data_IF_645429248878
#
_entry.id   IF_645429248878
#
_cell.length_a   1.000
_cell.length_b   1.000
_cell.length_c   1.000
_cell.angle_alpha   90.00
_cell.angle_beta   90.00
_cell.angle_gamma   90.00
#
_symmetry.space_group_name_H-M   'P 1'
#
loop_
_entity.id
_entity.type
_entity.pdbx_description
1 polymer ?
#
# COMPACT_ATOMS: atom_id res chain seq x y z
N UNK A 1 -10.27 -12.86 -25.33
CA UNK A 1 -11.53 -14.03 -25.54
C UNK A 1 -11.97 -13.81 -24.91
N UNK A 2 -13.45 -13.41 -24.38
CA UNK A 2 -14.00 -13.88 -22.74
C UNK A 2 -14.34 -15.14 -22.94
N UNK A 3 -14.22 -15.84 -21.61
CA UNK A 3 -14.15 -17.49 -21.53
C UNK A 3 -15.68 -17.27 -20.72
N UNK A 4 -16.59 -18.30 -21.03
CA UNK A 4 -18.09 -18.43 -20.74
C UNK A 4 -17.21 -19.41 -19.54
N UNK A 5 -17.23 -19.19 -17.84
CA UNK A 5 -17.37 -20.35 -17.54
C UNK A 5 -18.64 -21.73 -16.79
N UNK A 6 -17.91 -22.94 -16.48
CA UNK A 6 -18.67 -23.77 -16.50
C UNK A 6 -19.30 -23.97 -15.43
N UNK A 7 -20.42 -24.56 -14.50
CA UNK A 7 -21.08 -24.19 -13.37
C UNK A 7 -20.09 -24.65 -12.48
N UNK A 8 -18.79 -25.39 -12.55
CA UNK A 8 -18.11 -26.12 -11.15
C UNK A 8 -17.26 -24.69 -10.73
N UNK A 9 -16.62 -24.44 -12.11
CA UNK A 9 -16.24 -22.75 -11.97
C UNK A 9 -16.70 -21.97 -11.02
N UNK A 10 -18.13 -21.57 -11.56
CA UNK A 10 -19.11 -20.62 -11.12
C UNK A 10 -19.25 -21.12 -9.63
N UNK A 11 -19.63 -21.96 -9.49
CA UNK A 11 -19.55 -22.82 -7.97
C UNK A 11 -18.46 -22.62 -7.14
N UNK A 12 -17.37 -22.76 -7.78
CA UNK A 12 -16.17 -22.23 -7.18
C UNK A 12 -15.73 -20.71 -6.87
N UNK A 13 -15.90 -20.08 -7.49
CA UNK A 13 -16.57 -18.94 -7.10
C UNK A 13 -17.37 -18.20 -6.07
N UNK A 14 -18.50 -19.04 -6.07
CA UNK A 14 -19.32 -18.82 -4.61
C UNK A 14 -18.93 -19.19 -3.57
N UNK A 15 -18.45 -20.74 -4.05
CA UNK A 15 -17.69 -20.72 -2.45
C UNK A 15 -16.25 -19.80 -1.63
N UNK A 16 -15.56 -19.85 -3.28
CA UNK A 16 -14.31 -18.17 -2.59
C UNK A 16 -15.32 -17.08 -1.84
N UNK A 17 -16.35 -16.50 -2.52
CA UNK A 17 -16.75 -15.21 -2.21
C UNK A 17 -17.79 -15.36 -0.29
N UNK A 18 -17.91 -16.87 -0.17
CA UNK A 18 -18.22 -17.13 1.10
C UNK A 18 -17.64 -17.33 2.17
N UNK A 19 -16.18 -17.96 1.88
CA UNK A 19 -15.12 -17.81 2.34
C UNK A 19 -14.20 -16.39 2.83
N UNK A 20 -14.34 -15.37 1.80
CA UNK A 20 -14.11 -14.16 1.72
C UNK A 20 -14.84 -13.24 3.21
N UNK A 21 -16.39 -13.73 2.65
CA UNK A 21 -17.35 -13.15 4.17
C UNK A 21 -16.72 -13.85 5.47
N UNK A 22 -16.81 -14.96 5.55
CA UNK A 22 -16.42 -15.62 6.78
C UNK A 22 -15.27 -14.91 7.40
N UNK A 23 -14.05 -14.79 6.19
CA UNK A 23 -12.79 -14.04 6.81
C UNK A 23 -13.19 -12.47 6.82
N UNK A 24 -13.97 -11.78 7.12
CA UNK A 24 -14.17 -10.63 7.26
C UNK A 24 -14.78 -10.41 8.03
N UNK A 25 -15.46 -11.24 8.62
CA UNK A 25 -16.57 -11.38 10.13
C UNK A 25 -15.20 -12.02 10.88
N UNK A 26 -14.15 -12.75 10.99
CA UNK A 26 -12.76 -12.71 11.72
C UNK A 26 -12.74 -11.77 12.20
N UNK A 27 -12.14 -10.80 10.91
CA UNK A 27 -11.26 -9.40 10.74
C UNK A 27 -11.99 -8.56 11.50
N UNK A 28 -13.26 -8.56 11.68
CA UNK A 28 -14.08 -7.06 12.57
C UNK A 28 -14.04 -7.96 14.36
N UNK A 29 -14.18 -9.32 14.07
CA UNK A 29 -14.15 -10.05 15.61
C UNK A 29 -12.50 -9.87 16.37
N UNK A 30 -11.60 -9.68 15.50
CA UNK A 30 -9.99 -9.57 15.98
C UNK A 30 -9.80 -8.12 16.71
N UNK A 31 -10.54 -7.27 15.26
CA UNK A 31 -10.26 -5.90 15.48
C UNK A 31 -10.85 -5.42 16.83
N UNK A 32 -12.12 -5.80 17.21
CA UNK A 32 -12.73 -5.81 18.18
C UNK A 32 -11.89 -6.17 19.05
N UNK A 33 -11.55 -7.16 19.60
CA UNK A 33 -10.87 -7.99 20.37
C UNK A 33 -9.49 -7.24 20.99
N UNK A 34 -8.70 -6.48 19.68
CA UNK A 34 -7.67 -5.91 20.13
C UNK A 34 -7.52 -4.79 20.81
N UNK A 35 -9.02 -3.68 19.99
CA UNK A 35 -9.19 -2.50 20.71
C UNK A 35 -9.39 -2.79 22.19
N UNK A 36 -10.00 -3.88 22.73
CA UNK A 36 -9.88 -3.87 23.98
C UNK A 36 -9.05 -4.13 25.15
N UNK A 37 -7.83 -4.34 24.41
CA UNK A 37 -6.48 -4.76 24.76
C UNK A 37 -5.52 -4.03 24.73
N UNK A 38 -6.02 -2.79 23.96
CA UNK A 38 -4.84 -1.69 23.53
C UNK A 38 -5.12 -0.52 24.63
N UNK A 39 -3.69 0.20 25.40
CA UNK A 39 -4.08 1.56 25.87
C UNK A 39 -3.18 2.92 25.48
N UNK A 40 -3.05 2.44 23.70
CA UNK A 40 -2.49 3.61 23.29
C UNK A 40 -3.73 4.26 22.63
N UNK A 41 -3.71 5.42 22.64
CA UNK A 41 -5.27 6.40 22.25
C UNK A 41 -5.05 6.46 20.72
N UNK A 42 -3.74 6.30 19.80
CA UNK A 42 -3.28 6.66 18.51
C UNK A 42 -3.57 5.18 17.90
N UNK A 43 -3.37 4.21 18.44
CA UNK A 43 -3.40 2.66 17.80
C UNK A 43 -5.07 2.76 18.02
N UNK A 44 -5.46 3.02 18.99
CA UNK A 44 -7.04 2.67 19.41
C UNK A 44 -7.49 3.73 17.95
N UNK A 45 -7.15 4.75 18.30
CA UNK A 45 -7.85 5.79 16.70
C UNK A 45 -7.87 4.81 15.62
N UNK A 46 -6.69 4.43 15.05
CA UNK A 46 -6.23 3.73 13.79
C UNK A 46 -7.03 2.25 13.25
N UNK A 47 -7.37 1.76 14.42
CA UNK A 47 -7.76 0.69 14.69
C UNK A 47 -9.36 0.48 14.69
N UNK A 48 -10.11 1.67 15.11
CA UNK A 48 -11.16 1.88 15.18
C UNK A 48 -11.95 2.79 13.72
N UNK A 49 -10.79 3.29 13.45
CA UNK A 49 -11.05 3.42 11.85
C UNK A 49 -11.34 2.73 10.46
N UNK A 50 -9.97 1.41 10.85
CA UNK A 50 -10.17 0.27 10.43
C UNK A 50 -11.57 -0.85 10.42
N UNK A 51 -11.81 -1.08 11.65
CA UNK A 51 -13.32 -1.33 12.09
C UNK A 51 -14.08 -1.00 11.37
N UNK A 52 -14.70 0.59 11.57
CA UNK A 52 -15.64 1.03 11.26
C UNK A 52 -15.64 0.81 9.19
N UNK A 53 -14.48 1.27 8.52
CA UNK A 53 -14.58 0.40 7.90
C UNK A 53 -14.54 -1.06 6.89
N UNK A 54 -14.25 -1.69 7.68
CA UNK A 54 -14.42 -3.18 7.60
C UNK A 54 -15.93 -3.48 7.61
N UNK A 55 -16.45 -3.27 8.81
CA UNK A 55 -18.36 -3.07 8.64
C UNK A 55 -19.07 -3.18 7.51
N UNK A 56 -18.01 -1.73 6.91
CA UNK A 56 -18.99 -1.40 5.90
C UNK A 56 -18.46 -2.38 4.78
N UNK A 57 -17.15 -2.82 4.27
CA UNK A 57 -16.76 -3.71 3.47
C UNK A 57 -17.68 -4.68 3.80
N UNK A 58 -17.59 -5.42 5.14
CA UNK A 58 -18.44 -6.49 5.48
C UNK A 58 -19.95 -6.24 4.15
N UNK A 59 -20.81 -5.40 4.21
CA UNK A 59 -22.04 -5.07 3.73
C UNK A 59 -22.42 -5.20 2.07
N UNK A 60 -20.66 -4.49 1.24
CA UNK A 60 -20.61 -4.67 0.37
C UNK A 60 -20.24 -5.99 -0.44
N UNK A 61 -19.28 -6.84 0.59
CA UNK A 61 -19.32 -8.09 0.14
C UNK A 61 -20.72 -9.30 -0.20
N UNK A 62 -21.88 -9.11 1.28
CA UNK A 62 -22.87 -9.66 1.15
C UNK A 62 -23.38 -8.92 -0.01
N UNK A 63 -23.67 -7.43 -0.83
CA UNK A 63 -24.18 -7.31 -2.14
C UNK A 63 -23.56 -7.83 -3.00
N UNK A 64 -22.25 -8.25 -3.47
CA UNK A 64 -21.70 -9.10 -4.08
C UNK A 64 -22.14 -10.62 -4.30
N UNK A 65 -21.80 -11.03 -2.93
CA UNK A 65 -22.81 -12.02 -3.36
C UNK A 65 -23.55 -12.45 -3.81
N UNK A 66 -24.94 -11.84 -3.09
CA UNK A 66 -25.97 -11.10 -3.59
C UNK A 66 -26.43 -11.23 -5.22
N UNK A 67 -25.80 -10.45 -5.63
CA UNK A 67 -25.40 -9.92 -7.32
C UNK A 67 -24.96 -11.16 -7.98
N UNK A 68 -24.02 -11.79 -7.40
CA UNK A 68 -23.57 -12.96 -8.15
C UNK A 68 -24.42 -14.33 -8.39
N UNK A 69 -25.14 -14.31 -7.50
CA UNK A 69 -26.51 -15.11 -7.48
C UNK A 69 -26.57 -16.66 -7.39
N UNK A 70 -25.23 -17.12 -7.31
CA UNK A 70 -24.87 -18.11 -6.87
C UNK A 70 -24.33 -18.59 -5.55
N UNK A 71 -25.00 -19.31 -4.59
CA UNK A 71 -24.86 -19.08 -3.13
C UNK A 71 -23.98 -20.52 -2.81
N UNK A 72 -22.89 -20.11 -1.98
CA UNK A 72 -21.76 -21.31 -1.71
C UNK A 72 -21.41 -20.99 -0.06
N UNK A 73 -21.09 -22.09 0.46
CA UNK A 73 -20.61 -22.26 1.70
C UNK A 73 -18.92 -22.49 2.00
N UNK A 74 -18.42 -21.41 3.12
CA UNK A 74 -16.92 -21.57 3.39
C UNK A 74 -16.22 -23.01 3.27
N UNK A 75 -15.31 -22.98 2.86
CA UNK A 75 -14.66 -24.33 2.82
C UNK A 75 -14.40 -24.47 4.26
N UNK A 76 -14.79 -26.13 4.55
CA UNK A 76 -14.29 -26.56 6.07
C UNK A 76 -12.69 -26.00 6.33
N UNK A 77 -11.91 -26.09 5.77
CA UNK A 77 -10.46 -25.80 6.09
C UNK A 77 -10.65 -23.89 6.76
N UNK A 78 -11.44 -22.68 5.95
CA UNK A 78 -11.92 -21.87 6.16
C UNK A 78 -12.60 -21.93 8.02
N UNK A 79 -13.02 -22.43 7.46
CA UNK A 79 -14.14 -22.75 9.03
C UNK A 79 -13.01 -22.87 10.29
N UNK A 80 -12.28 -24.05 10.05
CA UNK A 80 -10.93 -24.44 11.17
C UNK A 80 -10.52 -23.55 11.28
N UNK A 81 -9.71 -23.16 10.24
CA UNK A 81 -8.78 -21.62 10.39
C UNK A 81 -9.77 -20.48 11.54
N UNK A 82 -10.92 -20.06 11.07
CA UNK A 82 -11.44 -19.16 11.97
C UNK A 82 -11.64 -19.92 13.55
N UNK A 83 -11.60 -20.64 13.59
CA UNK A 83 -12.23 -21.22 14.71
C UNK A 83 -10.86 -20.71 16.02
N UNK A 84 -9.47 -21.68 15.03
CA UNK A 84 -8.52 -21.62 15.80
C UNK A 84 -7.87 -20.14 16.17
N UNK A 85 -8.04 -19.36 14.96
CA UNK A 85 -7.57 -18.21 14.79
C UNK A 85 -8.38 -17.53 16.54
N UNK A 86 -9.53 -17.78 16.59
CA UNK A 86 -10.38 -16.70 17.67
C UNK A 86 -9.94 -17.46 19.00
N UNK A 87 -9.65 -18.83 18.87
CA UNK A 87 -9.16 -19.61 20.39
C UNK A 87 -7.28 -18.57 20.73
N UNK A 88 -6.46 -18.30 19.61
CA UNK A 88 -5.22 -17.55 19.85
C UNK A 88 -5.50 -16.50 20.25
N UNK A 89 -6.58 -15.81 19.54
CA UNK A 89 -7.08 -13.93 19.69
C UNK A 89 -7.80 -13.98 20.98
N UNK A 90 -8.07 -14.49 21.69
CA UNK A 90 -8.95 -14.62 22.83
C UNK A 90 -7.67 -15.13 24.19
N UNK A 91 -7.20 -16.09 24.26
CA UNK A 91 -5.99 -17.01 24.42
C UNK A 91 -5.25 -15.43 25.36
N UNK A 92 -4.47 -16.13 26.36
CA UNK A 92 -2.93 -15.02 26.66
C UNK A 92 -1.58 -15.86 26.14
N UNK A 93 -1.85 -16.72 25.61
CA UNK A 93 -0.67 -17.14 24.86
C UNK A 93 0.19 -16.30 23.66
N UNK A 94 -0.59 -15.69 23.10
CA UNK A 94 -0.08 -14.54 22.22
C UNK A 94 -0.01 -13.42 22.65
N UNK A 95 1.43 -12.57 22.55
CA UNK A 95 1.50 -11.00 23.42
C UNK A 95 0.15 -10.44 22.40
N UNK A 96 0.78 -9.16 22.94
CA UNK A 96 -0.11 -8.44 21.75
C UNK A 96 0.40 -7.86 20.39
N UNK A 97 1.93 -8.23 20.81
CA UNK A 97 2.49 -7.61 19.08
C UNK A 97 1.81 -9.23 17.98
N UNK A 98 2.04 -10.33 18.44
CA UNK A 98 1.62 -11.33 18.04
C UNK A 98 0.28 -11.68 17.76
N UNK A 99 -1.02 -10.83 18.23
CA UNK A 99 -2.21 -10.97 17.70
C UNK A 99 -2.64 -9.66 16.78
N UNK A 100 -1.53 -8.62 16.94
CA UNK A 100 -1.79 -7.94 15.79
C UNK A 100 -0.98 -8.64 14.29
N UNK A 101 0.15 -9.59 14.18
CA UNK A 101 0.82 -10.08 13.65
C UNK A 101 -0.17 -11.03 12.68
N UNK A 102 -1.16 -11.57 13.57
CA UNK A 102 -1.93 -12.80 13.13
C UNK A 102 -2.90 -12.26 12.60
N UNK A 103 -3.70 -10.65 12.87
CA UNK A 103 -4.55 -9.88 12.82
C UNK A 103 -4.03 -9.89 10.75
N UNK A 104 -3.03 -8.91 10.86
CA UNK A 104 -2.14 -8.30 9.63
C UNK A 104 -2.18 -9.26 8.93
N UNK A 105 -1.79 -10.83 8.80
CA UNK A 105 -1.48 -12.00 8.31
C UNK A 105 -3.31 -12.59 7.29
N UNK A 106 -4.12 -12.44 8.53
CA UNK A 106 -5.55 -12.42 8.07
C UNK A 106 -5.93 -11.89 6.87
N UNK A 107 -5.47 -10.41 7.16
CA UNK A 107 -5.87 -9.21 6.35
C UNK A 107 -4.82 -8.72 4.79
N UNK A 108 -3.65 -9.75 4.93
CA UNK A 108 -2.77 -9.71 3.99
C UNK A 108 -3.71 -11.00 3.19
N UNK A 109 -4.09 -11.77 3.41
CA UNK A 109 -4.62 -13.02 3.19
C UNK A 109 -6.15 -12.59 2.24
N UNK A 110 -7.34 -11.50 2.83
CA UNK A 110 -8.38 -10.96 2.26
C UNK A 110 -7.65 -10.06 1.15
N UNK A 111 -6.96 -9.08 1.07
CA UNK A 111 -6.08 -8.65 0.10
C UNK A 111 -5.91 -9.21 -1.07
N UNK A 112 -5.09 -10.28 -0.96
CA UNK A 112 -4.30 -11.08 -2.44
C UNK A 112 -5.51 -11.95 -2.54
N UNK A 113 -6.61 -12.43 -1.57
CA UNK A 113 -7.76 -13.06 -2.25
C UNK A 113 -8.55 -11.98 -3.61
N UNK A 114 -9.13 -10.76 -2.89
CA UNK A 114 -9.47 -10.15 -3.40
C UNK A 114 -8.92 -9.63 -4.86
N UNK A 115 -7.27 -9.13 -5.06
CA UNK A 115 -6.96 -9.11 -6.35
C UNK A 115 -7.46 -10.42 -6.97
N UNK A 116 -7.06 -11.45 -7.00
CA UNK A 116 -7.35 -12.69 -7.49
C UNK A 116 -8.90 -12.80 -8.35
N UNK A 117 -9.94 -12.30 -6.81
CA UNK A 117 -10.99 -12.34 -8.08
C UNK A 117 -11.51 -11.46 -8.67
N UNK A 118 -11.31 -10.05 -8.57
CA UNK A 118 -10.60 -9.16 -9.49
C UNK A 118 -9.98 -9.56 -10.51
N UNK A 119 -9.02 -10.38 -11.03
CA UNK A 119 -8.13 -10.55 -11.98
C UNK A 119 -9.15 -12.02 -12.47
N UNK A 120 -9.85 -13.14 -12.07
CA UNK A 120 -10.54 -13.60 -12.31
C UNK A 120 -12.20 -13.09 -13.24
N UNK A 121 -12.47 -12.02 -12.55
CA UNK A 121 -13.59 -11.30 -13.15
C UNK A 121 -13.38 -10.65 -14.80
N UNK A 122 -11.84 -10.35 -14.87
CA UNK A 122 -11.40 -9.62 -15.84
C UNK A 122 -11.56 -10.57 -17.15
N UNK A 123 -11.31 -11.79 -16.87
CA UNK A 123 -11.46 -13.12 -18.07
C UNK A 123 -12.68 -13.80 -18.27
N UNK A 124 -13.35 -13.60 -17.01
CA UNK A 124 -14.96 -14.62 -17.02
C UNK A 124 -16.08 -13.85 -17.47
N UNK A 125 -15.72 -12.58 -18.03
CA UNK A 125 -17.01 -12.31 -19.13
C UNK A 125 -17.88 -11.10 -18.16
N UNK A 126 -18.64 -10.15 -19.13
CA UNK A 126 -19.43 -8.90 -18.38
C UNK A 126 -20.43 -8.90 -16.92
N UNK A 127 -21.02 -10.35 -16.78
CA UNK A 127 -21.63 -10.33 -15.99
C UNK A 127 -20.87 -10.56 -14.81
N UNK A 128 -20.10 -11.70 -14.55
CA UNK A 128 -19.27 -11.39 -13.13
C UNK A 128 -18.27 -9.46 -13.02
N UNK A 129 -17.92 -9.44 -13.98
CA UNK A 129 -17.02 -7.92 -13.60
C UNK A 129 -18.21 -6.98 -13.57
N UNK A 130 -19.17 -6.88 -13.81
CA UNK A 130 -19.78 -5.96 -13.39
C UNK A 130 -20.56 -6.46 -11.40
N UNK A 131 -21.08 -7.61 -11.32
CA UNK A 131 -21.09 -8.11 -9.99
C UNK A 131 -20.00 -7.77 -9.27
N UNK A 132 -18.48 -7.81 -9.44
CA UNK A 132 -17.39 -7.78 -8.97
C UNK A 132 -17.00 -6.58 -9.10
N UNK A 133 -17.15 -5.60 -9.18
CA UNK A 133 -16.83 -3.96 -9.39
C UNK A 133 -17.08 -3.90 -8.29
N UNK A 134 -17.93 -3.71 -7.26
CA UNK A 134 -17.77 -3.08 -5.18
C UNK A 134 -16.67 -3.52 -4.76
N UNK A 135 -16.12 -4.74 -5.00
CA UNK A 135 -15.08 -5.47 -4.35
C UNK A 135 -13.55 -4.43 -4.47
N UNK A 136 -13.43 -3.68 -5.85
CA UNK A 136 -12.18 -3.14 -5.94
C UNK A 136 -12.34 -1.78 -4.53
N UNK A 137 -13.62 -1.28 -4.43
CA UNK A 137 -13.15 -0.15 -3.19
C UNK A 137 -12.91 -1.39 -1.56
N UNK A 138 -13.12 -2.31 -1.14
CA UNK A 138 -12.98 -3.38 -0.25
C UNK A 138 -11.48 -3.74 -0.90
N UNK A 139 -10.95 -3.81 -1.64
CA UNK A 139 -9.41 -4.44 -2.08
C UNK A 139 -8.53 -2.81 -1.66
N UNK A 140 -8.89 -1.57 -2.02
CA UNK A 140 -8.15 -0.73 -1.78
C UNK A 140 -7.94 -0.62 -0.07
N UNK A 141 -9.42 -0.07 0.62
CA UNK A 141 -9.05 -0.15 2.03
C UNK A 141 -8.44 -1.47 2.56
N UNK A 142 -8.49 -2.72 2.08
CA UNK A 142 -7.67 -3.02 3.01
C UNK A 142 -5.74 -3.25 2.57
N UNK A 143 -5.98 -2.61 0.99
CA UNK A 143 -4.37 -2.22 1.32
C UNK A 143 -4.17 -1.05 2.12
N UNK A 144 -4.44 0.03 2.14
CA UNK A 144 -4.61 1.04 3.01
C UNK A 144 -4.61 0.76 4.90
N UNK A 145 -5.28 -0.43 5.18
CA UNK A 145 -5.19 -1.36 6.24
C UNK A 145 -4.16 -1.75 6.28
N UNK A 146 -3.19 -2.55 5.60
CA UNK A 146 -2.05 -3.44 5.62
C UNK A 146 -0.91 -2.14 6.13
N UNK A 147 -0.65 -1.04 5.21
CA UNK A 147 -0.02 -0.17 5.59
C UNK A 147 -0.13 0.28 7.17
N UNK A 148 -1.50 0.61 7.55
CA UNK A 148 -1.58 1.47 8.60
C UNK A 148 -1.00 0.01 9.98
N UNK A 149 -1.29 -1.32 10.06
CA UNK A 149 -0.80 -2.34 10.85
C UNK A 149 0.72 -2.63 10.60
N UNK A 150 1.41 -2.62 9.65
CA UNK A 150 2.96 -2.20 9.52
C UNK A 150 3.63 -1.70 10.61
N UNK A 151 2.51 -0.37 10.59
CA UNK A 151 3.30 1.01 12.12
C UNK A 151 2.63 0.52 12.65
N UNK A 152 1.92 0.08 13.38
CA UNK A 152 1.24 -0.52 14.78
C UNK A 152 2.01 -1.61 14.68
N UNK A 153 2.42 -2.42 13.74
CA UNK A 153 3.79 -3.69 14.32
C UNK A 153 4.81 -3.16 14.61
N UNK A 154 5.45 -2.21 14.56
CA UNK A 154 6.53 -1.43 14.48
C UNK A 154 6.50 -0.67 15.81
N UNK A 155 5.62 -0.02 16.20
CA UNK A 155 4.95 0.64 17.42
C UNK A 155 4.83 -0.58 18.60
N UNK A 156 4.59 -1.39 18.85
CA UNK A 156 3.95 -2.05 19.52
C UNK A 156 5.25 -3.54 19.59
N UNK A 157 5.57 -4.06 18.64
CA UNK A 157 6.77 -4.68 18.54
C UNK A 157 7.83 -4.38 19.45
N UNK A 158 8.62 -2.76 18.82
CA UNK A 158 9.74 -2.07 19.44
C UNK A 158 9.34 -2.31 21.19
N UNK A 159 8.54 -1.46 21.22
CA UNK A 159 7.79 -1.31 22.60
C UNK A 159 7.95 -2.62 23.83
N UNK A 160 7.47 -3.65 22.78
CA UNK A 160 7.57 -5.22 23.63
C UNK A 160 9.11 -5.38 23.88
N UNK A 161 9.94 -5.21 22.79
CA UNK A 161 11.25 -5.60 22.77
C UNK A 161 12.09 -4.66 23.95
N UNK A 162 11.64 -3.38 23.75
CA UNK A 162 12.51 -2.83 24.56
C UNK A 162 11.87 -1.46 25.36
N UNK A 163 11.05 -1.72 25.98
CA UNK A 163 10.38 -0.79 26.64
C UNK A 163 9.86 0.56 26.06
N UNK A 164 10.41 0.74 24.80
CA UNK A 164 10.37 2.36 24.23
C UNK A 164 9.34 2.36 22.92
N UNK A 165 8.90 3.85 22.95
CA UNK A 165 8.38 4.06 21.51
C UNK A 165 9.35 3.68 20.20
N UNK A 166 8.68 3.02 19.44
CA UNK A 166 9.57 3.45 17.93
C UNK A 166 9.89 4.94 17.54
N UNK A 167 11.03 4.80 17.07
CA UNK A 167 11.70 6.12 16.45
C UNK A 167 10.72 6.38 15.19
N UNK A 168 9.75 7.28 14.88
CA UNK A 168 8.28 7.29 14.49
C UNK A 168 9.27 8.42 13.40
N UNK A 169 10.32 9.35 13.49
CA UNK A 169 10.72 10.50 12.43
C UNK A 169 10.66 9.99 10.89
N UNK A 170 9.93 10.59 10.32
CA UNK A 170 9.57 10.46 8.72
C UNK A 170 11.06 10.07 8.45
N UNK A 171 12.07 10.13 8.96
CA UNK A 171 13.58 10.13 7.77
C UNK A 171 13.33 8.11 8.36
N UNK A 172 13.20 7.92 9.97
CA UNK A 172 13.40 6.23 10.14
C UNK A 172 12.47 5.67 9.53
N UNK A 173 11.24 5.47 9.17
CA UNK A 173 9.94 5.38 8.43
C UNK A 173 10.63 4.90 7.29
N UNK A 174 11.36 5.92 6.16
CA UNK A 174 11.38 6.15 5.12
C UNK A 174 13.47 5.12 4.75
N UNK A 175 14.24 5.07 5.58
CA UNK A 175 14.81 3.98 5.93
C UNK A 175 14.60 2.75 6.39
N UNK A 176 13.43 2.22 7.03
CA UNK A 176 13.11 1.09 7.40
C UNK A 176 12.13 0.40 5.93
N UNK A 177 12.03 1.19 5.29
CA UNK A 177 11.18 0.92 4.02
C UNK A 177 12.38 0.59 3.10
N UNK A 178 13.10 1.05 3.17
CA UNK A 178 14.66 0.90 2.32
C UNK A 178 14.94 -0.26 2.33
N UNK A 179 15.43 -0.12 3.44
CA UNK A 179 15.98 -1.38 4.39
C UNK A 179 15.49 -2.82 3.78
N UNK A 180 13.74 -2.76 4.19
CA UNK A 180 13.45 -4.30 3.63
C UNK A 180 13.35 -4.19 2.32
N UNK A 181 13.67 -3.71 1.32
CA UNK A 181 13.51 -3.74 -0.53
C UNK A 181 14.58 -3.54 -0.59
N UNK A 182 16.12 -3.39 0.31
CA UNK A 182 17.11 -3.43 -0.55
C UNK A 182 17.69 -4.46 0.28
N UNK A 183 17.59 -5.43 1.10
CA UNK A 183 18.07 -6.82 1.98
C UNK A 183 19.54 -6.27 2.18
N UNK A 184 19.16 -5.19 2.74
CA UNK A 184 20.58 -4.94 3.79
C UNK A 184 20.06 -4.60 4.92
N UNK A 185 19.57 -5.97 5.49
CA UNK A 185 18.91 -5.47 6.98
C UNK A 185 19.86 -6.86 7.72
N UNK A 186 21.05 -6.13 7.89
CA UNK A 186 22.14 -6.66 9.17
C UNK A 186 22.72 -7.63 8.75
N UNK A 187 23.77 -7.74 8.15
CA UNK A 187 25.45 -8.35 7.56
C UNK A 187 26.32 -8.15 8.24
N UNK A 188 26.30 -7.53 9.46
CA UNK A 188 27.44 -7.81 10.74
C UNK A 188 27.43 -9.22 10.91
N UNK A 189 29.29 -9.85 10.07
CA UNK A 189 29.37 -11.24 9.70
C UNK A 189 28.46 -11.70 8.58
N UNK A 190 29.01 -12.05 7.31
CA UNK A 190 29.65 -12.95 6.99
C UNK A 190 29.83 -12.35 5.53
N UNK A 191 30.71 -12.49 5.36
CA UNK A 191 31.04 -12.19 3.78
C UNK A 191 31.74 -10.66 3.34
N UNK A 192 32.94 -10.80 2.70
CA UNK A 192 33.47 -9.51 1.83
C UNK A 192 32.84 -9.93 0.38
N UNK A 193 32.14 -8.96 0.06
CA UNK A 193 31.65 -8.54 -1.36
C UNK A 193 31.70 -7.37 -1.27
N UNK A 194 32.31 -6.20 -2.17
CA UNK A 194 32.09 -4.56 -1.59
C UNK A 194 30.86 -4.05 -1.80
N UNK A 195 30.71 -2.87 -1.17
CA UNK A 195 29.01 -2.58 -1.04
C UNK A 195 28.24 -2.53 -2.01
N UNK A 196 26.90 -3.46 -2.46
CA UNK A 196 25.96 -3.29 -3.32
C UNK A 196 25.37 -1.95 -2.93
N UNK A 197 25.95 -1.02 -3.91
CA UNK A 197 25.19 0.18 -4.26
C UNK A 197 23.64 -0.25 -4.53
N UNK A 198 22.72 0.65 -3.80
CA UNK A 198 21.32 0.93 -3.89
C UNK A 198 21.29 0.92 -5.55
N UNK A 199 20.13 -0.06 -6.27
CA UNK A 199 19.75 -0.09 -7.48
C UNK A 199 18.82 1.30 -7.63
N UNK A 200 18.67 2.00 -9.37
CA UNK A 200 17.44 3.02 -9.70
C UNK A 200 16.15 2.27 -8.57
N UNK A 201 15.92 1.20 -9.06
CA UNK A 201 14.28 0.49 -8.45
C UNK A 201 14.00 0.85 -6.70
N UNK A 202 15.12 0.75 -6.28
CA UNK A 202 15.50 0.51 -4.46
C UNK A 202 15.21 2.11 -4.16
N UNK A 203 15.86 3.07 -4.85
CA UNK A 203 15.77 4.68 -4.79
C UNK A 203 14.58 4.92 -5.21
N UNK A 204 13.61 4.83 -6.28
CA UNK A 204 12.04 5.12 -6.17
C UNK A 204 11.40 4.28 -5.32
N UNK A 205 11.22 3.37 -5.45
CA UNK A 205 10.48 2.88 -4.33
C UNK A 205 10.82 3.38 -2.85
N UNK A 206 11.78 3.93 -2.36
CA UNK A 206 11.92 4.19 -1.38
C UNK A 206 11.28 5.61 -1.31
N UNK A 207 11.03 6.70 -2.26
CA UNK A 207 10.71 7.89 -2.65
C UNK A 207 9.15 7.39 -2.33
N UNK A 208 8.15 6.85 -2.98
CA UNK A 208 7.25 6.00 -3.04
C UNK A 208 6.85 5.49 -1.75
N UNK A 209 7.10 5.06 -0.83
CA UNK A 209 7.10 4.84 0.49
C UNK A 209 7.03 6.00 1.31
N UNK A 210 8.20 6.73 1.07
CA UNK A 210 7.98 8.10 1.82
C UNK A 210 6.68 9.09 1.46
N UNK A 211 6.86 9.41 0.17
CA UNK A 211 5.09 9.95 -0.16
C UNK A 211 3.89 9.20 0.48
N UNK A 212 3.61 7.74 0.27
CA UNK A 212 2.72 6.99 0.60
C UNK A 212 2.34 7.75 2.40
N UNK A 213 3.55 7.36 2.93
CA UNK A 213 3.44 7.73 4.38
C UNK A 213 2.88 8.76 4.86
N UNK A 214 4.00 9.88 4.47
CA UNK A 214 3.38 11.43 4.37
C UNK A 214 1.69 11.65 4.11
N UNK A 215 1.20 11.03 2.55
CA UNK A 215 -0.10 10.95 2.03
C UNK A 215 -0.71 10.86 4.03
N UNK A 216 -0.55 9.35 4.20
CA UNK A 216 -1.65 8.65 5.35
C UNK A 216 -1.76 9.55 6.33
N UNK A 217 -0.22 10.37 7.09
CA UNK A 217 0.17 11.28 8.13
C UNK A 217 -0.82 13.01 7.84
N UNK A 218 -0.71 13.01 6.65
CA UNK A 218 -1.45 14.06 6.31
C UNK A 218 -3.04 14.09 6.63
N UNK A 219 -3.44 12.89 5.73
CA UNK A 219 -5.39 12.79 6.30
C UNK A 219 -5.43 12.37 7.49
N UNK A 220 -4.55 11.56 8.72
CA UNK A 220 -5.01 11.43 9.61
C UNK A 220 -4.61 12.68 10.95
N UNK A 221 -4.08 14.02 10.83
CA UNK A 221 -3.31 14.51 11.31
C UNK A 221 -4.80 15.73 11.55
N UNK A 222 -4.97 16.07 12.42
CA UNK A 222 -5.74 17.11 12.67
C UNK A 222 -5.07 18.59 13.30
N UNK A 223 -4.13 18.64 13.24
CA UNK A 223 -2.92 19.85 13.48
C UNK A 223 -2.91 20.32 12.02
N UNK A 224 -3.22 21.60 12.05
CA UNK A 224 -2.98 22.52 10.64
C UNK A 224 -1.53 22.35 10.67
N UNK A 225 -0.85 22.59 11.46
CA UNK A 225 0.71 23.39 11.09
C UNK A 225 1.04 22.01 10.74
N UNK A 226 1.21 20.59 11.14
CA UNK A 226 1.48 19.33 10.63
C UNK A 226 1.06 18.95 9.52
N UNK A 227 -0.24 19.31 9.17
CA UNK A 227 -0.89 19.57 7.61
C UNK A 227 -0.18 20.15 6.63
N UNK A 228 -0.02 21.33 6.86
CA UNK A 228 1.06 21.90 5.81
C UNK A 228 2.17 21.42 5.63
N UNK A 229 2.60 21.02 6.81
CA UNK A 229 4.34 20.71 6.71
C UNK A 229 4.50 19.41 6.00
N UNK A 230 3.86 18.12 6.21
CA UNK A 230 3.53 17.21 5.64
C UNK A 230 2.84 17.82 3.95
N UNK A 231 2.05 18.36 3.32
CA UNK A 231 1.76 18.99 2.52
C UNK A 231 3.04 19.44 2.10
N UNK A 232 3.77 20.35 2.44
CA UNK A 232 4.81 21.18 1.58
C UNK A 232 6.25 19.93 1.26
N UNK A 233 6.17 18.65 2.33
CA UNK A 233 7.07 17.61 1.84
C UNK A 233 6.69 16.59 0.83
N UNK A 234 5.26 16.43 0.81
CA UNK A 234 5.10 15.65 -0.80
C UNK A 234 5.21 16.40 -1.55
N UNK A 235 4.20 17.94 -1.67
CA UNK A 235 4.86 18.96 -3.00
C UNK A 235 6.61 18.93 -3.49
N UNK A 236 7.75 19.25 -2.53
CA UNK A 236 8.93 18.76 -2.79
C UNK A 236 9.21 17.73 -3.32
N UNK A 237 8.81 16.35 -2.70
CA UNK A 237 9.08 15.25 -2.91
C UNK A 237 8.65 14.83 -4.59
N UNK A 238 7.50 14.82 -4.60
CA UNK A 238 6.91 14.24 -5.94
C UNK A 238 7.32 15.25 -7.04
N UNK A 239 7.64 16.63 -6.60
CA UNK A 239 8.74 17.37 -7.71
C UNK A 239 9.93 16.88 -8.09
N UNK A 240 10.56 16.93 -7.26
CA UNK A 240 11.95 16.61 -7.26
C UNK A 240 11.96 14.82 -8.04
N UNK A 241 11.09 13.77 -7.26
CA UNK A 241 10.87 12.46 -7.57
C UNK A 241 10.62 12.67 -9.45
N UNK A 242 9.26 13.41 -9.70
CA UNK A 242 9.02 13.19 -11.08
C UNK A 242 10.09 13.82 -11.90
N UNK A 243 10.33 14.91 -11.54
CA UNK A 243 12.27 15.69 -12.79
C UNK A 243 12.99 14.10 -13.07
N UNK A 244 13.24 13.59 -11.73
CA UNK A 244 14.48 12.77 -11.52
C UNK A 244 14.11 11.68 -13.06
N UNK A 245 12.96 11.36 -12.64
CA UNK A 245 12.46 10.07 -13.97
C UNK A 245 12.41 10.34 -15.15
N UNK A 246 11.92 11.41 -15.77
CA UNK A 246 11.47 12.31 -16.49
C UNK A 246 12.45 12.45 -17.22
N UNK A 247 13.84 12.78 -16.24
CA UNK A 247 15.08 13.26 -16.61
C UNK A 247 16.13 11.80 -17.10
N UNK A 248 15.82 10.94 -16.58
CA UNK A 248 16.95 10.03 -16.42
C UNK A 248 16.04 8.18 -16.83
N UNK A 249 15.10 8.16 -16.02
CA UNK A 249 14.60 7.08 -16.10
C UNK A 249 13.85 7.24 -16.86
N UNK A 250 12.54 7.26 -17.70
CA UNK A 250 12.01 7.40 -18.91
C UNK A 250 12.52 7.24 -20.13
N UNK A 251 13.60 8.12 -20.31
CA UNK A 251 14.41 8.08 -21.76
C UNK A 251 15.28 6.81 -21.62
N UNK A 252 16.14 6.20 -20.79
CA UNK A 252 16.51 4.95 -20.72
C UNK A 252 15.49 3.94 -20.85
N UNK A 253 14.35 3.45 -20.38
CA UNK A 253 13.40 2.85 -20.08
C UNK A 253 12.62 2.57 -21.98
N UNK A 254 12.34 3.74 -22.29
CA UNK A 254 11.66 3.37 -24.08
C UNK A 254 12.37 2.88 -24.35
N UNK A 255 13.72 2.47 -24.85
CA UNK A 255 14.28 1.04 -25.38
C UNK A 255 13.84 -0.57 -25.54
N UNK A 256 13.04 -0.49 -24.49
CA UNK A 256 12.49 -1.65 -23.75
C UNK A 256 11.45 -1.95 -22.81
N UNK A 257 10.32 -0.50 -22.54
CA UNK A 257 8.93 -0.50 -22.02
C UNK A 257 8.00 0.21 -23.40
N UNK A 258 7.13 -0.24 -23.57
CA UNK A 258 5.95 -0.06 -24.48
C UNK A 258 5.99 1.59 -24.40
N UNK A 259 6.14 2.79 -25.36
CA UNK A 259 5.95 3.78 -26.00
C UNK A 259 5.07 5.15 -25.07
N UNK A 260 3.75 3.81 -25.54
CA UNK A 260 2.52 4.46 -24.92
C UNK A 260 2.51 3.95 -23.31
N UNK A 261 3.23 3.23 -23.00
CA UNK A 261 2.93 3.27 -21.15
C UNK A 261 3.90 4.42 -20.86
N UNK A 262 4.98 4.69 -21.74
CA UNK A 262 5.91 5.59 -20.89
C UNK A 262 5.12 7.02 -21.56
N UNK A 263 4.58 7.26 -22.40
CA UNK A 263 3.74 8.49 -22.89
C UNK A 263 2.31 8.92 -21.37
N UNK A 264 2.22 7.69 -21.08
CA UNK A 264 1.18 7.72 -19.99
C UNK A 264 1.54 8.43 -18.21
N UNK A 265 2.85 7.47 -18.41
CA UNK A 265 3.68 7.55 -16.80
C UNK A 265 3.67 9.31 -16.94
N UNK A 266 4.33 10.32 -18.31
CA UNK A 266 4.48 11.50 -18.13
C UNK A 266 3.25 12.42 -17.96
N UNK A 267 2.37 11.85 -18.88
CA UNK A 267 0.84 12.43 -18.51
C UNK A 267 0.39 12.89 -17.01
N UNK A 268 0.27 11.62 -16.82
CA UNK A 268 -0.02 11.18 -15.12
C UNK A 268 0.55 12.38 -13.84
N UNK A 269 1.93 12.10 -14.32
CA UNK A 269 3.03 13.16 -13.83
C UNK A 269 2.67 14.59 -13.83
N UNK A 270 2.23 15.14 -15.23
CA UNK A 270 2.11 16.44 -15.36
C UNK A 270 0.56 16.67 -14.49
N UNK A 271 -0.45 15.74 -14.83
CA UNK A 271 -1.59 15.83 -13.80
C UNK A 271 -0.98 16.11 -12.59
N UNK A 272 -0.29 14.97 -11.99
CA UNK A 272 0.12 15.03 -10.36
C UNK A 272 0.48 16.94 -10.41
N UNK A 273 1.46 17.44 -10.98
CA UNK A 273 1.66 18.84 -11.07
C UNK A 273 0.96 20.04 -10.64
N UNK A 274 -0.41 19.87 -11.71
CA UNK A 274 -1.46 20.79 -11.24
C UNK A 274 -2.06 20.31 -10.55
N UNK A 275 -2.77 19.04 -10.27
CA UNK A 275 -3.34 19.10 -8.78
C UNK A 275 -2.46 19.42 -7.61
N UNK A 276 -1.00 19.25 -7.49
CA UNK A 276 -0.46 19.68 -6.40
C UNK A 276 -0.03 21.26 -6.07
N UNK A 277 -0.37 22.15 -7.61
CA UNK A 277 -0.57 23.23 -7.41
C UNK A 277 -2.01 23.62 -7.14
N UNK A 278 -2.95 22.96 -7.54
CA UNK A 278 -4.33 23.58 -7.23
C UNK A 278 -4.44 23.30 -5.80
N UNK A 279 -3.99 22.04 -4.97
CA UNK A 279 -3.76 21.99 -3.34
C UNK A 279 -3.25 23.08 -3.05
N UNK A 280 -1.90 23.64 -3.46
CA UNK A 280 -1.14 24.47 -2.70
C UNK A 280 -1.90 25.92 -2.32
N UNK A 281 -2.71 25.80 -3.53
CA UNK A 281 -3.52 27.02 -3.17
C UNK A 281 -5.00 27.18 -2.20
N UNK A 282 -4.90 26.05 -1.71
CA UNK A 282 -6.51 25.58 -0.65
C UNK A 282 -5.67 25.82 0.80
N UNK A 283 -6.19 26.37 1.31
CA UNK A 283 -6.31 26.40 3.11
C UNK A 283 -6.79 25.55 3.20
N UNK A 284 -5.31 24.74 4.47
CA UNK A 284 -5.37 23.42 5.00
C UNK A 284 -6.54 23.27 6.12
N UNK A 285 -7.25 24.36 6.51
CA UNK A 285 -8.09 24.54 7.22
C UNK A 285 -9.87 24.27 6.55
N UNK A 286 -9.63 24.09 5.24
CA UNK A 286 -10.90 24.44 4.43
C UNK A 286 -11.01 22.43 4.11
N UNK A 287 -12.19 22.64 4.23
CA UNK A 287 -12.64 21.03 4.14
C UNK A 287 -12.40 20.24 3.09
N UNK A 288 -12.53 21.40 1.55
CA UNK A 288 -11.83 20.50 0.60
C UNK A 288 -10.21 20.08 0.18
N UNK A 289 -9.56 20.40 1.43
CA UNK A 289 -8.11 20.20 1.35
C UNK A 289 -7.70 18.99 1.16
N UNK A 290 -8.75 18.21 2.17
CA UNK A 290 -8.14 16.65 2.39
C UNK A 290 -8.77 16.00 1.44
N UNK A 291 -10.44 16.34 1.10
CA UNK A 291 -10.49 15.76 -0.28
C UNK A 291 -9.40 15.74 -1.34
N UNK A 292 -9.04 16.60 -1.84
CA UNK A 292 -8.46 17.08 -2.99
C UNK A 292 -6.74 15.91 -2.57
N UNK A 293 -6.03 16.26 -1.72
CA UNK A 293 -5.09 15.41 -1.19
C UNK A 293 -5.69 14.04 -1.44
N UNK A 294 -6.72 13.85 -0.71
CA UNK A 294 -6.64 12.00 -1.18
C UNK A 294 -7.05 11.47 -2.68
N UNK A 295 -7.63 12.58 -3.41
CA UNK A 295 -7.55 12.38 -5.26
C UNK A 295 -6.53 12.43 -5.60
N UNK A 296 -5.43 13.52 -4.73
CA UNK A 296 -4.08 12.98 -5.43
C UNK A 296 -3.29 12.28 -5.05
N UNK A 297 -3.55 11.25 -4.00
CA UNK A 297 -3.37 10.04 -3.03
C UNK A 297 -3.89 9.25 -3.94
N UNK A 298 -4.50 8.66 -4.37
CA UNK A 298 -5.18 7.86 -5.09
C UNK A 298 -4.74 7.80 -6.15
N UNK A 299 -4.38 8.88 -7.00
CA UNK A 299 -3.86 9.27 -8.86
C UNK A 299 -1.99 8.27 -8.81
N UNK A 300 -1.92 9.46 -7.72
CA UNK A 300 0.13 8.83 -7.29
C UNK A 300 0.20 7.43 -7.08
N UNK A 301 -0.88 6.84 -6.27
CA UNK A 301 -1.12 5.60 -5.80
C UNK A 301 -1.38 4.43 -7.23
N UNK A 302 -1.53 4.95 -8.24
CA UNK A 302 -1.94 3.92 -9.46
C UNK A 302 -0.85 4.28 -10.18
N UNK A 303 -0.37 5.18 -10.35
CA UNK A 303 1.02 5.45 -10.77
C UNK A 303 2.27 4.98 -10.70
N UNK A 304 2.38 4.77 -9.02
CA UNK A 304 3.50 3.89 -8.76
C UNK A 304 3.12 2.63 -8.47
N UNK A 305 2.10 1.90 -9.08
CA UNK A 305 1.32 0.87 -9.07
C UNK A 305 1.73 0.51 -10.73
N UNK A 306 1.88 0.88 -11.84
CA UNK A 306 2.24 0.78 -12.53
C UNK A 306 3.40 0.78 -12.94
N UNK A 307 4.87 1.86 -11.99
CA UNK A 307 5.80 1.46 -12.68
C UNK A 307 6.66 0.67 -11.92
N UNK A 308 6.02 0.11 -10.66
CA UNK A 308 6.42 -0.70 -9.48
C UNK A 308 5.89 -2.24 -10.34
N UNK A 309 5.08 -2.43 -10.55
CA UNK A 309 4.41 -3.76 -11.13
C UNK A 309 5.26 -3.67 -12.68
N UNK A 310 5.01 -3.21 -13.29
CA UNK A 310 5.60 -2.97 -14.67
C UNK A 310 6.86 -2.80 -15.23
N UNK A 311 6.76 -0.91 -15.19
CA UNK A 311 8.13 -0.53 -15.71
C UNK A 311 9.40 -1.59 -14.65
N UNK A 312 9.43 -1.45 -13.81
CA UNK A 312 10.62 -2.04 -12.62
C UNK A 312 10.70 -3.59 -13.26
N UNK A 313 9.79 -4.53 -13.56
CA UNK A 313 10.13 -5.57 -13.94
C UNK A 313 10.77 -5.18 -15.50
N UNK A 314 10.48 -4.52 -16.54
CA UNK A 314 11.36 -4.49 -17.65
C UNK A 314 12.71 -3.71 -17.49
N UNK A 315 12.99 -2.88 -16.55
CA UNK A 315 14.35 -2.29 -16.00
C UNK A 315 15.32 -3.62 -15.44
N UNK A 316 14.20 -4.72 -14.36
CA UNK A 316 15.18 -5.67 -14.13
C UNK A 316 15.33 -6.36 -15.03
N UNK A 317 14.25 -6.63 -16.23
CA UNK A 317 14.95 -7.65 -17.41
C UNK A 317 15.73 -7.43 -18.42
N UNK A 318 15.96 -5.62 -18.42
CA UNK A 318 16.90 -5.51 -19.45
C UNK A 318 18.12 -4.65 -19.27
N UNK A 319 18.49 -4.48 -17.67
CA UNK A 319 19.52 -3.90 -17.20
C UNK A 319 20.41 -5.01 -16.48
N UNK A 320 21.74 -4.50 -16.82
CA UNK A 320 22.77 -5.05 -15.46
C UNK A 320 22.77 -4.47 -14.72
N UNK A 321 23.25 -5.07 -13.39
CA UNK A 321 23.54 -4.45 -11.67
C UNK A 321 24.36 -3.45 -12.54
N UNK A 322 25.43 -2.91 -12.90
CA UNK A 322 25.93 -1.75 -13.07
C UNK A 322 25.17 -1.08 -14.03
N UNK A 323 24.67 -1.30 -14.79
CA UNK A 323 23.54 -0.30 -15.68
C UNK A 323 22.28 0.71 -14.57
N UNK A 324 21.78 -0.50 -13.74
CA UNK A 324 20.97 -0.15 -13.08
C UNK A 324 21.34 1.22 -11.91
N UNK A 325 22.57 0.54 -11.15
CA UNK A 325 23.14 1.33 -10.07
C UNK A 325 23.94 2.63 -10.59
N UNK A 326 24.12 2.88 -11.86
CA UNK A 326 24.59 3.73 -12.89
C UNK A 326 23.64 4.73 -12.75
N UNK A 327 21.96 3.74 -13.24
CA UNK A 327 21.24 4.64 -13.61
C UNK A 327 20.35 5.91 -11.90
N UNK A 328 20.75 4.77 -10.83
CA UNK A 328 20.64 5.04 -9.38
C UNK A 328 21.29 6.19 -8.98
N UNK A 329 22.96 6.24 -9.47
CA UNK A 329 23.38 7.62 -9.91
C UNK A 329 23.17 8.61 -10.04
N UNK A 330 22.33 8.81 -11.28
CA UNK A 330 21.91 9.69 -12.23
C UNK A 330 20.94 9.92 -11.53
N UNK A 331 19.72 9.02 -11.23
CA UNK A 331 18.85 9.80 -10.48
C UNK A 331 19.19 10.33 -9.62
N UNK A 332 19.70 10.24 -8.45
CA UNK A 332 20.34 10.44 -7.60
C UNK A 332 20.56 11.82 -7.25
N UNK A 333 21.62 12.37 -8.76
CA UNK A 333 22.12 13.74 -9.14
C UNK A 333 20.49 14.71 -9.42
N UNK A 334 19.72 14.30 -10.41
CA UNK A 334 19.08 14.82 -11.09
C UNK A 334 17.78 15.33 -9.94
N UNK A 335 17.72 14.55 -8.92
CA UNK A 335 16.95 14.70 -7.84
C UNK A 335 17.48 15.93 -7.02
N UNK A 336 18.74 15.97 -6.76
CA UNK A 336 19.16 16.83 -5.86
C UNK A 336 19.40 18.44 -6.64
N UNK A 337 19.89 18.44 -7.88
CA UNK A 337 19.53 19.46 -8.60
C UNK A 337 18.00 20.04 -8.55
N UNK A 338 17.06 19.13 -8.94
CA UNK A 338 15.54 19.74 -8.94
C UNK A 338 15.13 20.39 -7.33
N UNK A 339 16.02 19.57 -5.90
CA UNK A 339 16.01 19.99 -4.97
C UNK A 339 16.65 21.59 -4.54
N UNK A 340 17.47 21.91 -5.42
CA UNK A 340 18.56 22.72 -5.31
C UNK A 340 17.63 23.51 -6.10
N UNK A 341 17.13 23.61 -7.14
CA UNK A 341 16.24 24.69 -7.66
C UNK A 341 15.24 25.29 -7.13
N UNK A 342 14.17 24.36 -6.82
CA UNK A 342 13.23 24.56 -5.86
C UNK A 342 13.76 25.93 -4.36
N UNK A 343 14.82 26.10 -4.47
CA UNK A 343 15.58 26.52 -3.00
C UNK A 343 15.40 25.75 -1.97
N UNK A 344 15.63 24.41 -2.03
CA UNK A 344 15.17 23.20 -0.91
C UNK A 344 16.77 23.04 -0.43
N UNK A 345 17.52 24.22 0.51
CA UNK A 345 18.79 23.33 1.17
C UNK A 345 19.20 24.64 1.93
N UNK A 346 18.76 24.73 3.18
CA UNK A 346 19.88 24.83 3.80
C UNK A 346 19.63 23.56 5.24
#
# INVERSE_FOLDING_TARGET
>A
MVVTLDDTKRSAIAVKLADVKALQELIISNEETLLGQINDSEIQKRLQEMLDSDRKNLGVIETVIVQYGIQGEPRKATQELIEKTKEMMQGSELSLYDKFAQHELLKHGQAMTGIMLHKAAQVVGADVDIAFGPLNTVNFENRAHQEQLKGILEQVGTRELTGKDADQGLWARVQDAVAAFSGVVGSAVTQTSDKKDMNVQDLIRADHSKVNTLFTELLQSDNPQKIQEYFGQIYKDLLAHSIAEEEVVYPRVRAFYPEDKVQELYSEQAEFRTKLDEIKAIDPSNSQFKDKVKQLMDAVGDHIRQEEFDMFTAIRNNLSSDQSEQMASDFKAAKAKAQQEMGVVS
#
